data_IF_927734111654
#
_entry.id   IF_927734111654
#
_cell.length_a   1.000
_cell.length_b   1.000
_cell.length_c   1.000
_cell.angle_alpha   90.00
_cell.angle_beta   90.00
_cell.angle_gamma   90.00
#
_symmetry.space_group_name_H-M   'P 1'
#
loop_
_entity.id
_entity.type
_entity.pdbx_description
1 polymer ?
#
# COMPACT_ATOMS: atom_id res chain seq x y z
N UNK A 1 -27.50 -0.37 20.13
CA UNK A 1 -26.39 -0.93 19.07
C UNK A 1 -26.87 -0.17 17.56
N UNK A 2 -27.01 0.85 17.39
CA UNK A 2 -27.52 1.52 16.49
C UNK A 2 -26.60 1.29 15.29
N UNK A 3 -26.61 0.84 14.11
CA UNK A 3 -25.79 0.57 13.06
C UNK A 3 -26.56 2.08 12.56
N UNK A 4 -25.81 3.18 12.37
CA UNK A 4 -26.06 4.15 11.67
C UNK A 4 -24.94 3.83 10.07
N UNK A 5 -25.34 2.78 9.06
CA UNK A 5 -24.96 2.99 7.85
C UNK A 5 -25.06 4.49 7.28
N UNK A 6 -23.64 4.98 7.03
CA UNK A 6 -23.93 6.45 6.59
C UNK A 6 -24.37 6.13 5.28
N UNK A 7 -26.07 6.95 5.37
CA UNK A 7 -26.28 6.91 3.81
C UNK A 7 -25.89 8.02 3.20
N UNK A 8 -24.81 7.86 2.77
CA UNK A 8 -23.76 9.07 1.96
C UNK A 8 -24.70 8.88 0.14
N UNK A 9 -25.04 9.95 -0.14
CA UNK A 9 -25.71 9.87 -1.70
C UNK A 9 -24.84 9.22 -3.07
N UNK A 10 -25.16 8.25 -3.52
CA UNK A 10 -24.63 7.23 -4.70
C UNK A 10 -24.18 8.73 -5.34
N UNK A 11 -23.07 8.83 -5.44
CA UNK A 11 -21.80 9.90 -6.32
C UNK A 11 -22.60 9.69 -7.88
N UNK A 12 -22.56 10.94 -8.79
CA UNK A 12 -22.18 10.32 -10.02
C UNK A 12 -21.24 10.28 -10.78
N UNK A 13 -21.19 9.88 -11.60
CA UNK A 13 -19.91 9.84 -12.15
C UNK A 13 -18.67 10.51 -12.49
N UNK A 14 -18.95 12.07 -12.50
CA UNK A 14 -18.36 12.89 -12.36
C UNK A 14 -17.90 13.35 -10.96
N UNK A 15 -18.63 12.93 -9.83
CA UNK A 15 -18.49 13.38 -8.79
C UNK A 15 -17.33 12.46 -8.12
N UNK A 16 -17.62 11.21 -8.62
CA UNK A 16 -16.62 10.02 -8.39
C UNK A 16 -15.25 10.23 -8.59
N UNK A 17 -15.51 10.79 -9.94
CA UNK A 17 -13.88 11.32 -10.36
C UNK A 17 -12.85 12.29 -9.62
N UNK A 18 -14.00 13.28 -9.15
CA UNK A 18 -13.23 14.44 -8.64
C UNK A 18 -13.15 13.93 -7.27
N UNK A 19 -13.57 13.41 -6.38
CA UNK A 19 -13.36 12.47 -5.27
C UNK A 19 -11.94 11.75 -5.32
N UNK A 20 -11.94 10.55 -6.54
CA UNK A 20 -10.49 9.89 -6.70
C UNK A 20 -9.75 10.71 -6.81
N UNK A 21 -9.64 12.11 -7.51
CA UNK A 21 -8.26 13.26 -7.56
C UNK A 21 -8.17 13.59 -6.89
N UNK A 22 -8.79 13.80 -5.45
CA UNK A 22 -8.88 14.57 -4.22
C UNK A 22 -7.64 13.55 -3.87
N UNK A 23 -8.57 12.63 -3.64
CA UNK A 23 -7.46 11.61 -2.64
C UNK A 23 -6.16 10.93 -3.43
N UNK A 24 -5.80 10.81 -4.64
CA UNK A 24 -4.62 10.85 -5.30
C UNK A 24 -3.79 11.87 -4.97
N UNK A 25 -4.41 13.00 -5.31
CA UNK A 25 -3.33 14.36 -4.95
C UNK A 25 -2.76 14.45 -3.16
N UNK A 26 -3.62 13.98 -2.44
CA UNK A 26 -3.53 14.21 -0.99
C UNK A 26 -2.46 12.69 -0.91
N UNK A 27 -2.49 11.89 -2.01
CA UNK A 27 -1.88 10.39 -1.00
C UNK A 27 -0.64 11.01 -1.58
N UNK A 28 -0.25 11.56 -2.67
CA UNK A 28 0.71 12.21 -3.43
C UNK A 28 1.76 13.17 -2.21
N UNK A 29 0.81 13.96 -1.75
CA UNK A 29 1.38 15.17 -1.06
C UNK A 29 1.66 14.64 0.28
N UNK A 30 0.83 13.64 1.03
CA UNK A 30 1.20 13.27 2.30
C UNK A 30 2.32 11.79 2.44
N UNK A 31 2.68 11.35 0.89
CA UNK A 31 3.82 10.56 0.60
C UNK A 31 5.06 11.17 0.65
N UNK A 32 4.84 12.77 0.11
CA UNK A 32 6.09 13.87 -0.13
C UNK A 32 6.51 14.34 1.39
N UNK A 33 5.54 14.76 2.11
CA UNK A 33 5.53 15.64 3.05
C UNK A 33 4.81 15.52 4.51
N UNK A 34 4.68 14.38 4.61
CA UNK A 34 3.93 13.78 5.42
C UNK A 34 2.45 13.98 5.86
N UNK A 35 1.97 13.45 6.89
CA UNK A 35 0.56 13.54 7.66
C UNK A 35 0.63 15.15 7.92
N UNK A 36 0.98 15.29 8.64
CA UNK A 36 1.31 16.87 9.44
C UNK A 36 1.92 17.78 8.54
N UNK A 37 1.85 17.88 7.81
CA UNK A 37 2.80 18.42 6.60
C UNK A 37 1.92 18.78 5.71
N UNK A 38 0.90 17.98 5.33
CA UNK A 38 -0.73 18.42 4.34
C UNK A 38 -1.44 19.01 5.18
N UNK A 39 -1.75 19.85 4.50
CA UNK A 39 -3.56 20.54 4.83
C UNK A 39 -4.32 20.40 3.48
N UNK A 40 -5.45 20.34 3.94
CA UNK A 40 -6.47 20.41 2.71
C UNK A 40 -6.84 21.58 1.80
N UNK A 41 -6.15 22.62 2.05
CA UNK A 41 -5.81 23.70 1.44
C UNK A 41 -4.88 23.33 0.37
N UNK A 42 -3.87 22.36 0.27
CA UNK A 42 -2.56 22.24 -0.22
C UNK A 42 -3.43 21.18 -0.97
N UNK A 43 -3.94 20.03 -0.57
CA UNK A 43 -4.89 19.15 -1.35
C UNK A 43 -5.91 19.70 -2.29
N UNK A 44 -6.42 20.95 -2.28
CA UNK A 44 -7.52 22.07 -2.95
C UNK A 44 -6.91 22.03 -3.77
N UNK A 45 -5.39 22.37 -4.11
CA UNK A 45 -4.81 23.40 -5.02
C UNK A 45 -4.32 22.20 -5.68
N UNK A 46 -3.57 21.17 -5.10
CA UNK A 46 -3.34 20.37 -6.34
C UNK A 46 -4.27 19.40 -7.20
N UNK A 47 -5.61 19.17 -6.47
CA UNK A 47 -6.25 18.55 -7.10
C UNK A 47 -7.21 19.33 -8.10
N UNK A 48 -6.85 21.03 -8.29
CA UNK A 48 -7.33 21.98 -8.74
C UNK A 48 -9.32 22.08 -8.72
N UNK A 49 -9.74 21.78 -7.14
CA UNK A 49 -11.00 21.60 -7.09
C UNK A 49 -11.50 23.50 -6.32
N UNK A 50 -12.44 23.58 -6.15
CA UNK A 50 -12.84 24.49 -5.57
C UNK A 50 -13.37 24.29 -3.81
N UNK A 51 -12.85 25.03 -2.57
CA UNK A 51 -13.41 25.40 -1.77
C UNK A 51 -14.17 24.23 -1.20
N UNK A 52 -15.55 24.82 -1.94
CA UNK A 52 -17.03 24.06 -1.69
C UNK A 52 -16.88 22.71 -2.11
N UNK A 53 -15.84 22.02 -2.78
CA UNK A 53 -16.32 20.84 -3.50
C UNK A 53 -15.00 20.50 -2.95
N UNK A 54 -14.05 20.68 -2.39
CA UNK A 54 -13.06 20.09 -0.88
C UNK A 54 -13.83 19.17 -0.06
N UNK A 55 -14.35 20.80 1.11
CA UNK A 55 -15.42 20.63 2.03
C UNK A 55 -16.98 19.62 1.57
N UNK A 56 -17.54 19.40 0.41
CA UNK A 56 -18.11 18.70 0.24
C UNK A 56 -18.04 17.26 0.14
N UNK A 57 -16.69 16.99 -0.54
CA UNK A 57 -15.72 15.57 -0.48
C UNK A 57 -15.46 15.01 1.27
N UNK A 58 -14.73 15.89 1.55
CA UNK A 58 -13.94 15.63 2.71
C UNK A 58 -14.08 17.07 3.70
N UNK A 59 -14.97 16.81 4.60
CA UNK A 59 -15.50 17.71 5.64
C UNK A 59 -13.99 18.48 6.32
N UNK A 60 -13.46 17.24 6.93
CA UNK A 60 -12.04 17.27 7.32
C UNK A 60 -10.79 16.45 7.03
N UNK A 61 -9.58 16.72 7.22
CA UNK A 61 -8.37 16.24 7.39
C UNK A 61 -8.57 14.40 7.95
N UNK A 62 -8.98 14.35 8.99
CA UNK A 62 -9.56 12.77 8.82
C UNK A 62 -10.23 11.73 7.84
N UNK A 63 -10.96 12.49 7.75
CA UNK A 63 -11.53 11.72 6.67
C UNK A 63 -10.82 11.57 5.57
N UNK A 64 -10.40 12.39 4.94
CA UNK A 64 -9.09 11.94 3.61
C UNK A 64 -8.64 11.56 3.95
N UNK A 65 -7.43 11.42 5.33
CA UNK A 65 -6.59 10.62 5.70
C UNK A 65 -6.90 9.05 5.40
N UNK A 66 -8.15 8.81 6.11
CA UNK A 66 -8.46 7.87 5.83
C UNK A 66 -8.94 7.22 4.68
N UNK A 67 -9.00 8.27 3.42
CA UNK A 67 -9.83 7.99 2.04
C UNK A 67 -8.42 7.69 1.44
N UNK A 68 -7.43 8.04 1.92
CA UNK A 68 -6.18 8.01 1.60
C UNK A 68 -5.49 6.39 2.25
N UNK A 69 -5.53 6.31 3.17
CA UNK A 69 -5.08 4.80 3.56
C UNK A 69 -5.72 3.31 2.59
N UNK A 70 -7.03 3.54 2.59
CA UNK A 70 -7.95 2.51 1.55
C UNK A 70 -7.30 3.10 -0.03
N UNK A 71 -6.94 3.89 -0.40
CA UNK A 71 -6.61 4.37 -1.76
C UNK A 71 -5.16 3.69 -1.90
N UNK A 72 -4.10 3.52 -0.93
CA UNK A 72 -2.79 3.27 -1.11
C UNK A 72 -2.69 1.90 -1.11
N UNK A 73 -3.58 1.37 0.19
CA UNK A 73 -3.92 -0.41 0.05
C UNK A 73 -4.63 -0.58 -0.68
N UNK A 74 -5.39 -0.24 -1.29
CA UNK A 74 -5.97 -0.97 -2.74
C UNK A 74 -4.94 -0.75 -4.20
N UNK A 75 -4.36 0.24 -4.26
CA UNK A 75 -2.95 0.43 -5.25
C UNK A 75 -2.46 -0.78 -4.98
N UNK A 76 -2.06 -0.76 -3.84
CA UNK A 76 -0.48 -1.75 -4.02
C UNK A 76 -1.04 -3.00 -3.60
N UNK A 77 -2.44 -3.81 -3.56
CA UNK A 77 -3.36 -4.83 -3.74
C UNK A 77 -3.23 -5.31 -5.37
N UNK A 78 -4.09 -4.47 -5.84
CA UNK A 78 -4.32 -4.35 -7.28
C UNK A 78 -3.15 -4.92 -8.19
N UNK A 79 -2.12 -4.14 -7.92
CA UNK A 79 -0.71 -4.43 -8.52
C UNK A 79 0.07 -5.62 -7.56
N UNK A 80 -0.08 -5.90 -6.94
CA UNK A 80 0.42 -7.66 -6.35
C UNK A 80 -0.50 -8.75 -7.09
N UNK A 81 -1.81 -8.56 -7.15
CA UNK A 81 -2.34 -9.41 -7.90
C UNK A 81 -2.21 -9.55 -9.09
N UNK A 82 -2.01 -7.99 -10.10
CA UNK A 82 -1.75 -8.51 -11.43
C UNK A 82 -0.42 -8.91 -11.73
N UNK A 83 0.88 -8.54 -10.91
CA UNK A 83 2.18 -9.40 -11.03
C UNK A 83 2.16 -10.61 -10.88
N UNK A 84 2.09 -11.27 -9.81
CA UNK A 84 1.57 -12.55 -9.02
C UNK A 84 0.69 -13.68 -9.91
N UNK A 85 -0.57 -12.55 -10.45
CA UNK A 85 -0.72 -13.82 -11.69
C UNK A 85 -0.21 -14.13 -13.54
N UNK A 86 0.85 -13.53 -12.94
CA UNK A 86 1.48 -14.22 -14.47
C UNK A 86 2.20 -15.07 -14.35
N UNK A 87 2.30 -15.74 -15.66
CA UNK A 87 3.54 -17.15 -15.45
C UNK A 87 4.49 -17.30 -15.05
N UNK A 88 5.20 -15.80 -14.81
CA UNK A 88 6.33 -15.92 -13.62
C UNK A 88 6.21 -15.20 -12.81
N UNK A 89 5.03 -14.91 -12.08
CA UNK A 89 4.59 -14.14 -10.86
C UNK A 89 5.86 -13.91 -10.18
N UNK A 90 6.84 -14.70 -9.29
CA UNK A 90 7.51 -14.84 -8.21
C UNK A 90 8.74 -13.44 -8.84
N UNK A 91 9.21 -13.67 -10.20
CA UNK A 91 10.18 -13.36 -10.75
C UNK A 91 9.87 -12.19 -11.01
N UNK A 92 8.56 -11.76 -11.40
CA UNK A 92 8.10 -11.00 -11.84
C UNK A 92 7.78 -9.45 -10.52
N UNK A 93 7.02 -10.58 -9.66
CA UNK A 93 7.01 -9.54 -8.48
C UNK A 93 8.56 -9.35 -8.06
N UNK A 94 9.02 -9.95 -7.73
CA UNK A 94 10.83 -9.39 -7.42
C UNK A 94 11.41 -8.39 -8.10
N UNK A 95 11.23 -8.92 -9.29
CA UNK A 95 11.58 -7.23 -10.20
C UNK A 95 11.16 -6.09 -10.41
N UNK A 96 9.22 -6.24 -9.99
CA UNK A 96 8.71 -4.86 -9.99
C UNK A 96 9.28 -4.22 -8.77
N UNK A 97 9.38 -4.71 -7.52
CA UNK A 97 9.66 -4.30 -6.18
C UNK A 97 10.88 -3.86 -6.07
N UNK A 98 12.19 -4.94 -6.34
CA UNK A 98 13.17 -3.97 -6.54
C UNK A 98 13.44 -2.95 -7.56
N UNK A 99 12.97 -2.75 -8.70
CA UNK A 99 13.18 -1.72 -9.74
C UNK A 99 12.42 -0.79 -8.89
N UNK A 100 10.94 -0.54 -8.34
CA UNK A 100 10.47 0.51 -7.42
C UNK A 100 11.27 0.82 -6.51
N UNK A 101 11.77 -0.30 -5.57
CA UNK A 101 13.03 0.84 -4.76
C UNK A 101 14.44 1.25 -5.20
N UNK A 102 14.57 0.59 -6.48
CA UNK A 102 15.91 1.37 -7.24
C UNK A 102 15.53 2.54 -7.77
N UNK A 103 14.47 2.93 -8.59
CA UNK A 103 14.56 4.01 -9.36
C UNK A 103 13.98 5.58 -8.19
N UNK A 104 13.24 5.04 -7.07
CA UNK A 104 13.18 6.16 -6.20
C UNK A 104 14.39 6.14 -4.95
N UNK A 105 15.10 5.11 -4.80
CA UNK A 105 16.27 4.97 -3.84
C UNK A 105 15.99 4.71 -2.78
N UNK A 106 14.65 4.42 -2.65
CA UNK A 106 13.05 3.90 -1.79
C UNK A 106 12.93 5.08 -0.59
N UNK A 107 13.14 6.48 -0.87
CA UNK A 107 12.79 7.68 -0.70
C UNK A 107 11.18 7.79 -0.53
N UNK A 108 10.74 7.75 0.76
CA UNK A 108 9.71 7.92 1.18
C UNK A 108 9.25 6.80 1.98
N UNK A 109 9.78 5.77 1.69
CA UNK A 109 9.33 4.32 1.96
C UNK A 109 8.50 3.64 1.25
N UNK A 110 7.55 2.57 1.95
CA UNK A 110 6.45 2.30 1.37
C UNK A 110 5.56 2.90 1.82
N UNK A 111 4.38 3.40 0.77
CA UNK A 111 3.24 4.10 0.70
C UNK A 111 2.37 4.15 1.91
N UNK A 112 2.09 2.88 2.01
CA UNK A 112 1.02 2.70 3.34
C UNK A 112 1.70 2.53 4.94
N UNK A 113 3.07 1.65 4.67
CA UNK A 113 4.13 1.83 6.19
C UNK A 113 4.53 2.96 6.45
N UNK A 114 4.76 4.08 5.84
CA UNK A 114 5.12 5.58 5.75
C UNK A 114 3.91 5.86 6.69
N UNK A 115 3.11 5.65 7.11
CA UNK A 115 1.62 6.42 7.75
C UNK A 115 1.74 5.80 9.21
N UNK A 116 2.47 4.51 9.34
CA UNK A 116 2.51 3.32 10.32
C UNK A 116 3.19 4.27 11.82
N UNK A 117 4.40 4.96 11.64
CA UNK A 117 4.65 5.68 12.54
C UNK A 117 4.31 7.47 12.84
N UNK A 118 3.59 7.60 11.46
CA UNK A 118 2.77 8.72 11.91
C UNK A 118 1.26 8.67 12.31
N UNK A 119 0.68 8.08 12.57
CA UNK A 119 -0.50 7.69 12.93
C UNK A 119 -1.20 6.57 13.74
N UNK A 120 -0.41 5.28 13.62
CA UNK A 120 -0.79 4.23 14.38
C UNK A 120 -0.51 4.28 15.72
N UNK A 121 0.11 4.94 16.58
CA UNK A 121 -0.24 5.46 18.13
C UNK A 121 -1.10 6.36 18.38
N UNK A 122 -1.22 7.40 17.90
CA UNK A 122 -1.89 8.59 18.27
C UNK A 122 -3.46 8.45 17.40
N UNK A 123 -3.95 7.74 16.62
CA UNK A 123 -5.19 7.59 15.73
C UNK A 123 -5.35 6.18 15.73
N UNK A 124 -6.40 5.17 16.95
CA UNK A 124 -6.61 4.00 16.91
C UNK A 124 -7.74 3.56 15.61
N UNK A 125 -8.25 4.19 14.86
CA UNK A 125 -9.36 4.37 13.73
C UNK A 125 -8.00 4.37 12.45
N UNK A 126 -6.83 5.00 12.58
CA UNK A 126 -6.04 5.18 11.19
C UNK A 126 -5.39 3.81 11.22
N UNK A 127 -5.16 3.65 12.61
CA UNK A 127 -4.08 2.03 12.81
C UNK A 127 -5.30 1.15 12.27
N UNK A 128 -6.09 0.73 12.60
CA UNK A 128 -7.45 -0.28 12.27
C UNK A 128 -7.04 -0.52 10.54
N UNK A 129 -7.52 0.67 10.32
CA UNK A 129 -7.53 0.71 8.39
C UNK A 129 -6.09 0.31 8.19
N UNK A 130 -5.17 0.84 8.62
CA UNK A 130 -3.67 0.50 7.82
C UNK A 130 -3.73 -1.04 7.89
N UNK A 131 -3.90 -1.69 9.55
CA UNK A 131 -3.92 -2.99 9.55
C UNK A 131 -4.58 -3.88 8.43
N UNK A 132 -5.93 -3.09 8.13
CA UNK A 132 -6.97 -4.05 7.55
C UNK A 132 -5.86 -3.42 5.85
N UNK A 133 -5.14 -3.00 5.60
CA UNK A 133 -4.27 -2.75 3.91
C UNK A 133 -3.60 -3.72 4.45
N UNK A 134 -2.68 -3.80 5.43
CA UNK A 134 -1.47 -4.63 4.97
C UNK A 134 -2.08 -6.08 5.08
N UNK A 135 -3.28 -6.27 5.81
CA UNK A 135 -4.05 -8.06 5.79
C UNK A 135 -4.42 -8.17 4.22
N UNK A 136 -4.72 -7.48 3.60
CA UNK A 136 -5.62 -7.38 1.88
C UNK A 136 -3.96 -7.54 1.63
N UNK A 137 -2.98 -7.16 1.52
CA UNK A 137 -1.92 -7.05 1.13
C UNK A 137 -1.28 -8.21 0.99
N UNK A 138 -1.04 -8.93 2.32
CA UNK A 138 -0.89 -10.62 2.95
C UNK A 138 -1.58 -11.36 2.10
N UNK A 139 -2.90 -11.32 1.99
CA UNK A 139 -3.34 -12.15 1.12
C UNK A 139 -3.44 -12.36 -0.36
N UNK A 140 -3.53 -11.16 -0.86
CA UNK A 140 -2.83 -10.51 -2.04
C UNK A 140 -1.66 -11.70 -2.58
N UNK A 141 -0.59 -11.52 -1.95
CA UNK A 141 0.63 -12.24 -1.81
C UNK A 141 0.54 -13.71 -1.73
N UNK A 142 -0.44 -14.31 -0.47
CA UNK A 142 -0.82 -15.37 -0.84
C UNK A 142 -1.33 -16.05 -1.52
N UNK A 143 -2.58 -15.88 -2.32
CA UNK A 143 -3.45 -16.01 -3.06
C UNK A 143 -2.31 -15.99 -4.21
N UNK A 144 -1.73 -15.57 -4.80
CA UNK A 144 -0.84 -15.71 -5.77
C UNK A 144 0.11 -17.05 -5.41
N UNK A 145 0.36 -16.87 -4.21
CA UNK A 145 1.32 -18.08 -4.24
C UNK A 145 1.12 -19.45 -4.32
N UNK A 146 -0.40 -19.31 -3.55
CA UNK A 146 -1.42 -20.67 -3.67
C UNK A 146 -1.12 -20.88 -5.48
N UNK A 147 -1.80 -20.14 -6.22
CA UNK A 147 -1.78 -20.35 -7.72
C UNK A 147 -0.35 -21.18 -8.25
N UNK A 148 0.82 -20.70 -7.91
CA UNK A 148 2.24 -21.33 -7.90
C UNK A 148 2.35 -22.86 -7.34
N UNK A 149 1.52 -22.96 -6.16
CA UNK A 149 1.82 -24.07 -5.65
C UNK A 149 1.17 -25.04 -6.14
N UNK A 150 -0.14 -24.89 -6.84
CA UNK A 150 -1.19 -25.39 -7.72
C UNK A 150 -0.01 -25.94 -8.65
N UNK A 151 0.54 -24.88 -9.52
CA UNK A 151 1.21 -24.96 -11.07
C UNK A 151 2.69 -26.13 -10.60
N UNK A 152 2.82 -26.53 -9.49
CA UNK A 152 4.05 -27.01 -9.05
C UNK A 152 5.23 -26.49 -8.90
N UNK A 153 5.08 -25.19 -9.10
CA UNK A 153 6.32 -23.60 -9.38
C UNK A 153 6.90 -23.27 -7.95
N UNK A 154 6.17 -23.85 -6.84
CA UNK A 154 6.90 -23.78 -5.33
C UNK A 154 7.02 -25.33 -4.70
N UNK A 155 7.80 -25.46 -3.83
CA UNK A 155 7.83 -26.54 -3.33
C UNK A 155 6.61 -26.49 -2.19
N UNK A 156 5.55 -27.40 -1.89
CA UNK A 156 4.24 -28.02 -1.39
C UNK A 156 4.78 -27.99 0.58
N UNK A 157 5.76 -27.67 0.91
CA UNK A 157 6.53 -27.96 2.36
C UNK A 157 6.35 -26.58 3.15
N UNK A 158 6.01 -25.35 2.22
CA UNK A 158 5.72 -24.55 3.03
C UNK A 158 4.17 -23.82 3.23
N UNK A 159 3.97 -23.62 4.11
CA UNK A 159 2.55 -22.20 4.08
C UNK A 159 2.38 -20.83 3.30
N UNK A 160 1.41 -21.21 2.43
CA UNK A 160 1.58 -19.70 1.66
C UNK A 160 1.55 -18.57 2.16
N UNK A 161 0.62 -19.33 3.35
CA UNK A 161 -0.24 -17.70 3.97
C UNK A 161 1.06 -17.58 5.25
N UNK A 162 2.42 -18.10 5.54
CA UNK A 162 3.58 -17.79 6.27
C UNK A 162 4.40 -17.17 5.52
N UNK A 163 4.81 -17.67 4.21
CA UNK A 163 5.93 -17.45 3.07
C UNK A 163 4.95 -15.85 3.07
N UNK A 164 3.62 -15.74 2.74
CA UNK A 164 3.27 -14.21 2.37
C UNK A 164 3.56 -13.30 3.23
N UNK A 165 3.14 -13.56 4.60
CA UNK A 165 3.67 -12.53 5.79
C UNK A 165 5.19 -12.30 5.87
N UNK A 166 6.00 -13.31 5.59
CA UNK A 166 7.41 -13.25 5.95
C UNK A 166 7.91 -12.67 4.22
N UNK A 167 7.49 -12.41 3.17
CA UNK A 167 7.81 -11.46 2.64
C UNK A 167 7.74 -10.25 2.57
N UNK A 168 6.14 -10.40 3.26
CA UNK A 168 5.60 -8.66 3.42
C UNK A 168 6.62 -8.45 4.66
N UNK A 169 7.10 -8.98 5.54
CA UNK A 169 7.63 -8.50 6.51
C UNK A 169 9.05 -8.17 6.03
N UNK A 170 9.74 -8.96 5.35
CA UNK A 170 11.42 -8.81 4.62
C UNK A 170 11.09 -7.30 3.74
N UNK A 171 9.94 -7.08 2.62
CA UNK A 171 9.65 -6.32 1.91
C UNK A 171 10.00 -5.07 2.48
N UNK A 172 8.98 -4.57 3.79
CA UNK A 172 8.69 -3.58 4.92
C UNK A 172 10.20 -2.93 5.29
N UNK A 173 10.74 -4.17 5.72
CA UNK A 173 11.79 -4.30 6.57
C UNK A 173 13.42 -3.37 5.65
N UNK A 174 13.11 -4.28 4.36
CA UNK A 174 14.01 -4.37 3.76
C UNK A 174 13.86 -2.76 2.96
N UNK A 175 12.80 -2.20 2.89
CA UNK A 175 12.80 -1.09 2.32
C UNK A 175 12.86 0.20 3.33
N UNK A 176 12.52 -0.25 4.77
CA UNK A 176 12.81 0.76 5.47
C UNK A 176 14.64 1.11 6.11
N UNK A 177 15.39 -0.61 5.47
CA UNK A 177 16.53 -0.13 5.90
C UNK A 177 17.09 0.67 4.32
N UNK A 178 16.96 0.59 3.38
CA UNK A 178 17.16 0.91 2.00
C UNK A 178 16.84 2.73 2.31
N UNK A 179 16.20 2.85 2.68
CA UNK A 179 15.53 4.18 2.69
C UNK A 179 16.31 5.04 4.09
N UNK A 180 17.17 4.26 4.98
CA UNK A 180 17.97 5.09 5.50
C UNK A 180 19.05 5.27 5.19
N UNK A 181 19.79 4.01 4.77
CA UNK A 181 20.94 3.52 4.29
C UNK A 181 21.32 4.15 2.77
N UNK A 182 20.01 5.32 2.10
CA UNK A 182 20.12 5.53 0.58
C UNK A 182 20.40 4.61 -0.69
N UNK A 183 20.79 3.17 -0.28
CA UNK A 183 20.70 2.21 -1.02
C UNK A 183 20.05 1.12 -1.08
N UNK A 184 19.41 0.10 -2.11
CA UNK A 184 18.68 -1.00 -2.33
C UNK A 184 19.39 -1.93 -1.66
N UNK A 185 20.51 -2.18 -1.44
CA UNK A 185 21.23 -3.62 -1.05
C UNK A 185 20.71 -4.36 -0.52
N UNK A 186 19.99 -3.59 0.85
CA UNK A 186 19.78 -4.48 2.16
C UNK A 186 18.28 -5.62 1.87
N UNK A 187 17.90 -4.75 0.49
CA UNK A 187 16.16 -4.59 0.36
C UNK A 187 16.12 -6.01 -0.56
N UNK A 188 17.18 -5.86 -1.64
CA UNK A 188 17.55 -6.45 -2.18
C UNK A 188 18.20 -7.69 -2.06
N UNK A 189 19.05 -7.68 -1.14
CA UNK A 189 19.38 -9.26 -0.30
C UNK A 189 18.68 -10.18 0.64
N UNK A 190 17.94 -9.12 0.98
CA UNK A 190 17.20 -10.10 1.89
C UNK A 190 15.73 -10.26 1.18
N UNK A 191 15.60 -9.73 -0.15
CA UNK A 191 14.16 -11.07 -0.98
C UNK A 191 14.70 -11.62 -1.57
N UNK A 192 16.26 -11.58 -2.37
CA UNK A 192 16.82 -13.21 -2.59
C UNK A 192 17.11 -13.88 -1.86
N UNK A 193 17.34 -13.88 -0.54
CA UNK A 193 18.03 -14.73 -0.18
C UNK A 193 16.42 -15.50 0.57
N UNK A 194 15.50 -14.66 1.00
CA UNK A 194 14.34 -15.53 1.14
C UNK A 194 13.58 -16.19 -0.04
N UNK A 195 13.78 -15.48 -0.97
CA UNK A 195 13.18 -16.22 -2.55
C UNK A 195 14.35 -17.83 -2.88
N UNK A 196 15.66 -17.64 -2.62
CA UNK A 196 16.22 -18.63 -2.68
C UNK A 196 16.23 -19.54 -1.44
N UNK A 197 15.72 -19.16 -0.45
CA UNK A 197 15.54 -20.43 0.58
C UNK A 197 14.13 -21.57 0.61
N UNK A 198 13.13 -20.53 0.17
CA UNK A 198 12.09 -20.91 -0.19
C UNK A 198 12.19 -21.66 -1.25
N UNK A 199 12.73 -21.78 -2.39
CA UNK A 199 13.06 -22.40 -3.60
C UNK A 199 13.84 -23.97 -3.39
N UNK A 200 14.27 -23.82 -2.55
CA UNK A 200 15.39 -24.82 -2.40
C UNK A 200 14.99 -26.48 -1.17
N UNK A 201 13.84 -26.19 -0.76
CA UNK A 201 12.75 -27.21 -0.23
C UNK A 201 11.99 -27.65 -1.08
#
# INVERSE_FOLDING_TARGET
>A
MNNETSNRPRLTAKGARTRARIVEEAAALIHERGVAGTTLEDVKVAAEVSGSQMYHYFPDKNELVQAVIDYQAESIVNRQRQVLSSANGVEAWRNMVITAAKRTKAKGGCQLGSLVGQLAESDPEARALIAAGFDKWAAAISDGLRSLYADGKLPSDIDPDDLAITLLATLEGGILLAQVLGNSRPFETAIDTLLALASQT
#
